data_IF_939189266036
#
_entry.id   IF_939189266036
#
_cell.length_a   1.000
_cell.length_b   1.000
_cell.length_c   1.000
_cell.angle_alpha   90.00
_cell.angle_beta   90.00
_cell.angle_gamma   90.00
#
_symmetry.space_group_name_H-M   'P 1'
#
loop_
_entity.id
_entity.type
_entity.pdbx_description
1 polymer ?
#
# COMPACT_ATOMS: atom_id res chain seq x y z
N UNK A 1 5.29 -12.26 -8.59
CA UNK A 1 5.33 -13.30 -7.64
C UNK A 1 4.55 -13.00 -6.51
N UNK A 2 4.01 -14.27 -6.05
CA UNK A 2 3.02 -14.12 -4.42
C UNK A 2 4.20 -13.76 -3.61
N UNK A 3 3.11 -12.77 -3.10
CA UNK A 3 3.91 -12.99 -1.28
C UNK A 3 3.59 -14.19 -0.72
N UNK A 4 4.46 -14.37 0.84
CA UNK A 4 3.79 -15.72 1.38
C UNK A 4 2.82 -15.36 2.43
N UNK A 5 2.18 -16.66 2.57
CA UNK A 5 1.34 -15.69 3.62
C UNK A 5 1.35 -15.16 5.14
N UNK A 6 2.54 -15.25 5.72
CA UNK A 6 3.27 -14.42 6.38
C UNK A 6 2.77 -13.27 6.24
N UNK A 7 3.38 -12.67 5.31
CA UNK A 7 3.58 -11.23 4.91
C UNK A 7 1.96 -10.55 4.15
N UNK A 8 1.33 -11.55 3.93
CA UNK A 8 -0.40 -11.11 3.54
C UNK A 8 -0.60 -11.12 4.85
N UNK A 9 -1.04 -12.13 5.99
CA UNK A 9 -0.92 -12.00 7.40
C UNK A 9 -0.94 -10.59 8.35
N UNK A 10 0.31 -10.29 8.12
CA UNK A 10 1.40 -9.12 8.91
C UNK A 10 -0.03 -7.94 8.41
N UNK A 11 0.73 -7.77 6.59
CA UNK A 11 -0.40 -6.61 6.29
C UNK A 11 -1.85 -6.72 6.83
N UNK A 12 -2.50 -7.82 7.04
CA UNK A 12 -3.85 -7.47 7.06
C UNK A 12 -4.08 -7.33 8.91
N UNK A 13 -3.09 -7.61 9.79
CA UNK A 13 -2.96 -7.20 10.92
C UNK A 13 -2.17 -5.82 11.33
N UNK A 14 -1.52 -5.45 10.60
CA UNK A 14 -0.86 -4.13 10.59
C UNK A 14 -1.00 -2.99 9.90
N UNK A 15 -1.68 -3.09 8.87
CA UNK A 15 -1.81 -2.17 7.93
C UNK A 15 -2.72 -0.95 9.11
N UNK A 16 -2.42 -0.07 8.14
CA UNK A 16 -3.09 1.61 8.43
C UNK A 16 -3.04 2.69 8.38
N UNK A 17 -3.67 3.60 8.15
CA UNK A 17 -3.37 5.20 7.13
C UNK A 17 -2.16 5.86 7.55
N UNK A 18 -1.59 5.84 6.58
CA UNK A 18 -0.47 6.33 6.24
C UNK A 18 0.83 5.34 6.32
N UNK A 19 0.73 3.85 6.38
CA UNK A 19 1.17 3.25 6.46
C UNK A 19 2.03 3.12 5.08
N UNK A 20 3.49 2.85 4.84
CA UNK A 20 3.87 2.66 3.44
C UNK A 20 3.61 1.06 3.20
N UNK A 21 3.49 0.45 1.57
CA UNK A 21 3.34 -0.33 1.15
C UNK A 21 3.99 -0.84 0.06
N UNK A 22 4.34 -1.92 -0.63
CA UNK A 22 5.05 -1.95 -1.78
C UNK A 22 4.27 -3.39 -2.62
N UNK A 23 4.79 -3.23 -3.39
CA UNK A 23 4.49 -4.52 -4.57
C UNK A 23 5.72 -5.07 -5.13
N UNK A 24 5.24 -6.46 -6.12
CA UNK A 24 5.90 -7.30 -6.22
C UNK A 24 6.96 -6.97 -7.30
N UNK A 25 6.88 -5.77 -8.04
CA UNK A 25 7.47 -4.85 -9.32
C UNK A 25 8.29 -3.83 -8.55
N UNK A 26 8.71 -3.73 -7.67
CA UNK A 26 9.87 -2.70 -6.87
C UNK A 26 9.40 -1.32 -6.62
N UNK A 27 7.73 -1.29 -6.80
CA UNK A 27 6.82 0.11 -6.43
C UNK A 27 6.41 0.17 -4.97
N UNK A 28 6.67 1.70 -4.69
CA UNK A 28 6.31 1.54 -3.21
C UNK A 28 5.20 2.64 -2.78
N UNK A 29 4.09 2.88 -2.39
CA UNK A 29 3.15 3.35 -2.12
C UNK A 29 2.73 3.66 -0.67
N UNK A 30 1.73 4.80 0.01
CA UNK A 30 1.16 4.87 0.65
C UNK A 30 -0.36 4.92 1.20
N UNK A 31 -0.69 3.88 2.16
CA UNK A 31 -2.27 3.70 2.14
C UNK A 31 -2.85 4.45 2.61
N UNK A 32 -4.18 4.95 1.96
CA UNK A 32 -5.54 5.68 2.28
C UNK A 32 -6.22 5.16 2.34
N UNK A 33 -6.78 5.00 3.31
CA UNK A 33 -8.50 4.21 3.73
C UNK A 33 -9.08 5.24 3.73
N UNK A 34 -10.39 5.33 2.72
CA UNK A 34 -11.81 6.10 2.74
C UNK A 34 -13.02 5.21 3.24
N UNK A 35 -14.35 5.91 3.20
CA UNK A 35 -15.26 5.49 2.63
C UNK A 35 -16.05 5.11 1.56
N UNK A 36 -14.80 5.43 0.41
CA UNK A 36 -15.11 4.91 -1.08
C UNK A 36 -14.44 3.97 -1.30
N UNK A 37 -13.07 3.13 -0.52
CA UNK A 37 -12.47 2.12 -0.54
C UNK A 37 -10.46 2.19 -0.08
N UNK A 38 -9.89 2.24 -0.44
CA UNK A 38 -8.71 1.75 -0.66
C UNK A 38 -8.18 2.27 -1.27
N UNK A 39 -6.46 3.20 -1.55
CA UNK A 39 -6.14 4.55 -2.15
C UNK A 39 -4.80 4.47 -1.91
N UNK A 40 -3.68 4.13 -2.92
CA UNK A 40 -2.59 3.93 -2.69
C UNK A 40 -1.83 5.04 -3.51
N UNK A 41 -1.47 5.89 -2.28
CA UNK A 41 -0.72 7.20 -2.93
C UNK A 41 0.90 6.92 -3.56
N UNK A 42 1.11 7.74 -4.36
CA UNK A 42 2.70 7.55 -5.42
C UNK A 42 3.66 8.23 -4.33
N UNK A 43 4.83 8.05 -3.92
CA UNK A 43 5.82 8.49 -2.91
C UNK A 43 6.80 9.24 -3.56
N UNK A 44 6.64 10.69 -3.23
CA UNK A 44 7.68 11.46 -3.37
C UNK A 44 8.89 12.05 -2.73
N UNK A 45 9.80 12.71 -3.05
CA UNK A 45 10.81 12.84 -2.51
C UNK A 45 11.07 13.76 -1.43
N UNK A 46 11.40 13.94 -0.45
CA UNK A 46 11.72 14.90 0.40
C UNK A 46 13.37 14.91 1.12
N UNK A 47 13.70 16.11 1.38
CA UNK A 47 14.93 16.20 1.99
C UNK A 47 15.21 15.39 3.31
N UNK A 48 13.98 14.34 3.77
CA UNK A 48 14.70 13.88 4.86
C UNK A 48 13.60 12.24 4.90
N UNK A 49 12.17 12.60 4.74
CA UNK A 49 11.43 11.00 4.44
C UNK A 49 10.13 11.14 3.46
N UNK A 50 10.49 10.22 2.74
CA UNK A 50 9.44 9.70 1.87
C UNK A 50 8.23 10.18 2.30
N UNK A 51 7.47 11.12 1.22
CA UNK A 51 6.59 11.85 1.91
C UNK A 51 5.02 10.78 0.51
N UNK A 52 3.75 10.93 0.90
CA UNK A 52 2.90 10.59 -0.18
C UNK A 52 2.62 12.04 -0.78
N UNK A 53 2.58 11.26 -2.04
CA UNK A 53 2.18 12.66 -3.48
C UNK A 53 0.74 12.74 -3.96
N UNK A 54 0.07 13.61 -4.30
CA UNK A 54 -0.95 13.79 -4.94
C UNK A 54 -1.58 12.63 -5.46
N UNK A 55 -0.83 11.85 -6.30
CA UNK A 55 -1.04 10.95 -7.12
C UNK A 55 -1.69 10.04 -6.68
N UNK A 56 -2.79 9.25 -7.21
CA UNK A 56 -2.97 7.86 -6.85
C UNK A 56 -2.61 6.84 -7.93
N UNK A 57 -2.01 5.86 -7.49
CA UNK A 57 -1.09 4.50 -7.89
C UNK A 57 -2.09 3.51 -8.35
N UNK A 58 -3.22 3.10 -7.15
CA UNK A 58 -4.12 1.76 -6.83
C UNK A 58 -5.27 2.39 -6.55
N UNK A 59 -6.02 2.03 -6.70
CA UNK A 59 -7.20 1.72 -5.97
C UNK A 59 -7.80 0.48 -5.82
N UNK A 60 -8.14 0.39 -4.47
CA UNK A 60 -9.29 -0.97 -4.07
C UNK A 60 -10.77 -1.26 -3.44
N UNK A 61 -11.34 -2.06 -3.56
CA UNK A 61 -12.24 -2.10 -2.54
C UNK A 61 -12.28 -2.19 -0.95
N UNK A 62 -11.40 -3.61 -1.20
CA UNK A 62 -10.56 -3.64 0.78
C UNK A 62 -9.59 -4.33 0.44
N UNK A 63 -8.61 -4.57 1.80
CA UNK A 63 -7.75 -4.81 1.85
C UNK A 63 -7.11 -6.02 1.15
N UNK A 64 -8.63 -7.18 1.23
CA UNK A 64 -8.19 -8.52 0.31
C UNK A 64 -7.83 -8.49 -1.20
N UNK A 65 -8.15 -7.04 -1.69
CA UNK A 65 -7.78 -7.05 -3.33
C UNK A 65 -7.07 -6.89 -3.53
N UNK A 66 -6.37 -5.46 -2.17
CA UNK A 66 -5.18 -4.78 -2.08
C UNK A 66 -3.85 -5.99 -2.50
N UNK A 67 -4.04 -7.08 -1.51
CA UNK A 67 -3.03 -7.97 -1.16
C UNK A 67 -3.19 -9.09 -2.66
N UNK A 68 -4.37 -9.26 -3.09
CA UNK A 68 -4.66 -10.17 -4.22
C UNK A 68 -3.91 -9.34 -5.42
N UNK A 69 -3.70 -7.70 -5.42
CA UNK A 69 -3.01 -7.43 -6.71
C UNK A 69 -1.46 -7.42 -6.40
N UNK A 70 -1.35 -7.30 -5.20
CA UNK A 70 0.40 -7.76 -5.02
C UNK A 70 0.81 -6.65 -3.97
N UNK A 71 -0.07 -6.38 -3.54
CA UNK A 71 0.45 -4.87 -2.81
C UNK A 71 0.33 -5.57 -1.08
N UNK A 72 1.71 -5.17 -0.46
CA UNK A 72 1.37 -5.50 0.95
C UNK A 72 2.35 -5.02 1.71
N UNK A 73 2.20 -4.49 3.18
CA UNK A 73 2.87 -3.84 3.92
C UNK A 73 4.05 -3.71 3.76
N UNK A 74 5.33 -2.53 3.39
CA UNK A 74 6.50 -2.79 3.62
C UNK A 74 7.20 -2.37 5.18
#
# INVERSE_FOLDING_TARGET
>A
MAWSEYKKNETRENIGPGAMVKNGMGQYGFFCDSDAGIKILGVQPSEFLPVPSDEIVATFVDIEQMIAAGWVID
#
